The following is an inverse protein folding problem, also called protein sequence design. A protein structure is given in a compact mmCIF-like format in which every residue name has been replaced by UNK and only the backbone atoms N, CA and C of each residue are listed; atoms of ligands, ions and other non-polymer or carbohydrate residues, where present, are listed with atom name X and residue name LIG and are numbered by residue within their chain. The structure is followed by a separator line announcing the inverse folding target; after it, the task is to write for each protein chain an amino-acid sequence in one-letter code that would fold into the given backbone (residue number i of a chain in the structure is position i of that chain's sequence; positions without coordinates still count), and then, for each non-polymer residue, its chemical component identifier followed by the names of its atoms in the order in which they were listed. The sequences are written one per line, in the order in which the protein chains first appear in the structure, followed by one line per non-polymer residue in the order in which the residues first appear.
data_IF_023162536462
#
_entry.id   IF_023162536462
#
_cell.length_a   1.000
_cell.length_b   1.000
_cell.length_c   1.000
_cell.angle_alpha   90.00
_cell.angle_beta   90.00
_cell.angle_gamma   90.00
#
_symmetry.space_group_name_H-M   'P 1'
#
loop_
_entity.id
_entity.type
_entity.pdbx_description
1 polymer ?
#
# COMPACT_ATOMS: atom_id res chain seq x y z
N UNK A 1 -4.84 -1.74 16.10
CA UNK A 1 -3.96 -1.86 14.79
C UNK A 1 -3.23 -0.50 15.38
N UNK A 2 -2.13 -0.67 14.67
CA UNK A 2 -0.84 0.67 15.03
C UNK A 2 -1.59 1.54 14.51
N UNK A 3 -1.15 3.22 15.19
CA UNK A 3 -0.50 4.78 14.13
C UNK A 3 -0.21 4.20 12.64
N UNK A 4 0.85 3.55 12.35
CA UNK A 4 2.18 3.51 10.87
C UNK A 4 0.26 2.19 9.92
N UNK A 5 0.24 1.83 10.81
CA UNK A 5 -1.16 0.53 9.74
C UNK A 5 -2.13 1.78 9.57
N UNK A 6 -2.55 2.42 10.25
CA UNK A 6 -3.54 3.70 10.12
C UNK A 6 -3.25 4.40 9.01
N UNK A 7 -2.12 4.87 9.28
CA UNK A 7 -1.47 6.23 8.35
C UNK A 7 -1.48 5.14 6.34
N UNK A 8 -0.28 4.01 6.59
CA UNK A 8 -0.79 3.48 5.23
C UNK A 8 -2.03 3.13 4.78
N UNK A 9 -3.09 2.49 5.48
CA UNK A 9 -4.23 2.33 5.55
C UNK A 9 -4.90 3.92 4.22
N UNK A 10 -4.69 4.63 5.37
CA UNK A 10 -5.15 6.46 4.70
C UNK A 10 -4.38 6.87 3.23
N UNK A 11 -3.28 6.13 3.42
CA UNK A 11 -2.25 6.75 1.94
C UNK A 11 -3.05 5.60 0.63
N UNK A 12 -3.04 4.12 0.93
CA UNK A 12 -4.07 3.56 -0.05
C UNK A 12 -5.42 3.88 -0.62
N UNK A 13 -6.33 4.55 0.09
CA UNK A 13 -7.12 4.99 0.26
C UNK A 13 -7.31 6.41 -0.81
N UNK A 14 -6.09 7.23 -0.75
CA UNK A 14 -5.82 7.97 -1.79
C UNK A 14 -5.64 7.57 -3.27
N UNK A 15 -5.08 6.60 -3.58
CA UNK A 15 -4.25 6.07 -5.00
C UNK A 15 -2.66 6.08 -4.55
N UNK A 16 -2.59 6.22 -3.15
CA UNK A 16 -0.81 5.84 -3.02
C UNK A 16 -0.62 3.87 -2.87
N UNK A 17 0.72 3.83 -3.25
CA UNK A 17 1.49 2.71 -3.26
C UNK A 17 2.66 2.66 -1.80
N UNK A 18 2.54 1.94 -1.33
CA UNK A 18 3.29 1.75 0.28
C UNK A 18 4.11 0.08 -0.01
N UNK A 19 5.00 0.33 0.33
CA UNK A 19 6.27 -0.54 0.67
C UNK A 19 5.70 -1.10 2.29
N UNK A 20 6.03 -2.82 2.41
CA UNK A 20 5.35 -3.49 3.78
C UNK A 20 6.25 -4.57 3.78
N UNK A 21 6.88 -5.00 5.09
CA UNK A 21 6.96 -6.67 5.11
C UNK A 21 6.20 -7.78 5.20
N UNK A 22 6.33 -8.59 4.56
CA UNK A 22 6.20 -10.07 4.57
C UNK A 22 6.69 -11.03 5.08
N UNK A 23 6.63 -12.03 5.43
CA UNK A 23 7.09 -13.16 6.09
C UNK A 23 8.25 -13.50 5.09
N UNK A 24 8.10 -13.21 3.99
CA UNK A 24 9.35 -13.51 2.73
C UNK A 24 10.06 -12.45 2.55
N UNK A 25 9.80 -11.48 1.92
CA UNK A 25 10.25 -10.45 1.34
C UNK A 25 9.78 -8.94 1.53
N UNK A 26 9.89 -8.18 0.83
CA UNK A 26 9.55 -6.90 1.59
C UNK A 26 8.51 -6.83 -0.21
N UNK A 27 6.84 -6.61 0.28
CA UNK A 27 6.50 -6.26 -0.57
C UNK A 27 6.31 -4.83 -1.32
N UNK A 28 5.75 -4.61 -2.78
CA UNK A 28 4.92 -3.54 -2.41
C UNK A 28 3.78 -3.85 -3.16
N UNK A 29 2.90 -2.40 -2.71
CA UNK A 29 1.69 -2.59 -2.81
C UNK A 29 0.10 -1.40 -2.74
N UNK A 30 -0.54 -1.58 -3.90
CA UNK A 30 -1.54 -0.58 -4.14
C UNK A 30 -3.30 -1.39 -3.88
N UNK A 31 -4.20 -0.25 -3.83
CA UNK A 31 -5.69 -1.24 -4.08
C UNK A 31 -5.62 -1.03 -5.72
N UNK A 32 -6.25 -2.16 -6.05
CA UNK A 32 -6.76 -2.76 -7.23
C UNK A 32 -7.64 -1.43 -8.21
N UNK A 33 -8.63 -1.07 -7.30
CA UNK A 33 -9.63 -0.33 -7.98
C UNK A 33 -9.03 1.12 -8.82
N UNK A 34 -7.40 1.46 -8.23
CA UNK A 34 -6.52 2.57 -8.19
C UNK A 34 -5.63 2.02 -9.51
N UNK A 35 -6.20 2.32 -10.60
CA UNK A 35 -5.26 1.79 -12.20
C UNK A 35 -3.97 2.28 -12.29
N UNK A 36 -3.88 3.55 -12.26
CA UNK A 36 -2.66 4.84 -11.85
C UNK A 36 -1.70 4.01 -11.21
N UNK A 37 -1.90 3.64 -10.15
CA UNK A 37 -0.84 3.14 -8.92
C UNK A 37 -0.83 1.77 -9.19
N UNK A 38 -1.73 1.01 -9.86
CA UNK A 38 -1.11 -0.44 -10.50
C UNK A 38 0.07 -0.22 -11.58
N UNK A 39 -0.02 0.96 -12.34
CA UNK A 39 0.87 1.24 -13.38
C UNK A 39 2.62 1.62 -12.34
N UNK A 40 2.61 2.12 -11.48
CA UNK A 40 3.53 2.59 -10.59
C UNK A 40 4.16 1.12 -9.54
N UNK A 41 3.61 0.08 -9.85
CA UNK A 41 3.63 -1.04 -9.29
C UNK A 41 4.87 -2.33 -10.43
#
# INVERSE_FOLDING_TARGET
MSFRARLAAQYLKVGGVISHPTDTIQGLACLPHFEQSMQRI
#
